data_IF_209142455891
#
_entry.id   IF_209142455891
#
_cell.length_a   1.000
_cell.length_b   1.000
_cell.length_c   1.000
_cell.angle_alpha   90.00
_cell.angle_beta   90.00
_cell.angle_gamma   90.00
#
_symmetry.space_group_name_H-M   'P 1'
#
loop_
_entity.id
_entity.type
_entity.pdbx_description
1 polymer ?
#
# COMPACT_ATOMS: atom_id res chain seq x y z
N UNK A 1 -45.97 -32.73 -26.29
CA UNK A 1 -45.00 -31.37 -25.20
C UNK A 1 -44.06 -31.75 -25.34
N UNK A 2 -43.38 -30.29 -25.90
CA UNK A 2 -41.88 -29.70 -26.04
C UNK A 2 -41.30 -30.16 -25.09
N UNK A 3 -40.20 -31.02 -24.94
CA UNK A 3 -39.19 -31.04 -23.76
C UNK A 3 -38.66 -30.08 -23.32
N UNK A 4 -38.44 -29.59 -22.30
CA UNK A 4 -37.58 -28.17 -21.63
C UNK A 4 -35.84 -28.90 -21.74
N UNK A 5 -35.17 -27.76 -21.62
CA UNK A 5 -34.08 -27.44 -21.76
C UNK A 5 -33.18 -28.26 -20.36
N UNK A 6 -32.38 -29.06 -20.68
CA UNK A 6 -31.35 -30.08 -19.32
C UNK A 6 -30.68 -28.81 -18.81
N UNK A 7 -30.43 -27.61 -19.18
CA UNK A 7 -29.61 -26.98 -18.35
C UNK A 7 -31.02 -26.21 -17.28
N UNK A 8 -30.43 -26.54 -15.88
CA UNK A 8 -30.89 -25.80 -14.78
C UNK A 8 -31.69 -24.43 -15.18
N UNK A 9 -32.73 -24.66 -14.63
CA UNK A 9 -32.93 -22.52 -14.54
C UNK A 9 -33.53 -22.56 -16.11
N UNK A 10 -33.74 -23.11 -17.01
CA UNK A 10 -33.93 -22.88 -18.68
C UNK A 10 -35.18 -23.29 -19.16
N UNK A 11 -36.18 -22.70 -19.21
CA UNK A 11 -37.22 -22.54 -19.67
C UNK A 11 -37.90 -22.50 -20.92
N UNK A 12 -36.63 -22.94 -21.47
CA UNK A 12 -36.94 -22.99 -23.24
C UNK A 12 -36.99 -24.20 -24.17
N UNK A 13 -37.85 -24.59 -25.10
CA UNK A 13 -37.95 -25.85 -25.62
C UNK A 13 -36.70 -26.22 -25.97
N UNK A 14 -36.33 -27.50 -25.79
CA UNK A 14 -35.65 -28.22 -26.45
C UNK A 14 -35.83 -28.66 -28.09
N UNK A 15 -34.25 -28.57 -28.97
CA UNK A 15 -34.55 -28.63 -29.96
C UNK A 15 -33.27 -29.60 -30.32
N UNK A 16 -32.34 -30.19 -29.64
CA UNK A 16 -31.54 -31.20 -30.05
C UNK A 16 -30.76 -31.15 -28.83
N UNK A 17 -30.71 -32.58 -27.84
CA UNK A 17 -29.63 -33.79 -27.40
C UNK A 17 -30.11 -32.89 -25.94
N UNK A 18 -31.63 -32.44 -25.93
CA UNK A 18 -32.69 -32.09 -24.90
C UNK A 18 -32.09 -30.88 -24.40
N UNK A 19 -31.79 -29.99 -24.97
CA UNK A 19 -30.89 -28.53 -24.96
C UNK A 19 -31.40 -27.80 -26.03
N UNK A 20 -32.29 -25.99 -25.78
CA UNK A 20 -32.34 -25.47 -26.62
C UNK A 20 -31.42 -24.40 -27.61
N UNK A 21 -31.44 -24.00 -28.52
CA UNK A 21 -30.81 -23.66 -29.65
C UNK A 21 -29.67 -22.66 -28.75
N UNK A 22 -29.75 -22.00 -28.12
CA UNK A 22 -28.36 -21.26 -27.69
C UNK A 22 -27.65 -21.91 -26.70
N UNK A 23 -27.83 -23.44 -26.01
CA UNK A 23 -26.90 -24.45 -24.91
C UNK A 23 -26.78 -24.94 -26.18
N UNK A 24 -27.32 -25.49 -27.30
CA UNK A 24 -26.75 -26.65 -27.99
C UNK A 24 -25.74 -25.72 -29.06
N UNK A 25 -25.69 -24.39 -29.43
CA UNK A 25 -24.18 -23.96 -29.89
C UNK A 25 -23.55 -23.47 -28.60
N UNK A 26 -23.66 -23.19 -27.58
CA UNK A 26 -22.56 -23.70 -26.24
C UNK A 26 -21.53 -24.81 -26.52
N UNK A 27 -22.72 -26.06 -26.52
CA UNK A 27 -21.74 -27.06 -26.35
C UNK A 27 -21.28 -27.16 -27.25
N UNK A 28 -21.93 -26.93 -28.50
CA UNK A 28 -20.72 -27.63 -29.52
C UNK A 28 -19.48 -26.48 -29.45
N UNK A 29 -19.25 -24.75 -29.31
CA UNK A 29 -18.43 -24.66 -29.17
C UNK A 29 -17.13 -25.10 -27.88
N UNK A 30 -17.84 -25.29 -27.21
CA UNK A 30 -17.22 -25.97 -25.42
C UNK A 30 -16.37 -27.09 -26.25
N UNK A 31 -16.56 -28.04 -27.20
CA UNK A 31 -16.47 -29.29 -27.31
C UNK A 31 -16.51 -30.46 -26.13
N UNK A 32 -18.17 -30.23 -25.98
CA UNK A 32 -18.77 -31.01 -25.40
C UNK A 32 -18.76 -30.82 -24.05
N UNK A 33 -18.56 -29.63 -23.56
CA UNK A 33 -18.67 -29.27 -21.84
C UNK A 33 -19.84 -28.69 -21.45
N UNK A 34 -20.61 -29.56 -21.39
CA UNK A 34 -22.30 -29.16 -20.81
C UNK A 34 -22.47 -28.07 -20.09
N UNK A 35 -21.67 -27.44 -19.37
CA UNK A 35 -21.26 -26.94 -18.08
C UNK A 35 -20.25 -25.39 -18.51
N UNK A 36 -20.56 -24.62 -19.42
CA UNK A 36 -20.11 -23.06 -19.13
C UNK A 36 -20.64 -22.44 -18.15
N UNK A 37 -19.65 -23.48 -17.07
CA UNK A 37 -20.41 -22.45 -15.03
C UNK A 37 -20.37 -20.96 -15.73
N UNK A 38 -20.90 -19.92 -15.29
CA UNK A 38 -21.01 -18.63 -15.48
C UNK A 38 -19.37 -18.42 -14.94
N UNK A 39 -18.68 -17.61 -16.31
CA UNK A 39 -16.81 -17.17 -15.73
C UNK A 39 -18.04 -16.18 -14.37
N UNK A 40 -17.48 -17.14 -13.53
CA UNK A 40 -17.05 -15.79 -12.19
C UNK A 40 -16.06 -15.19 -12.38
N UNK A 41 -16.79 -13.83 -12.88
CA UNK A 41 -15.48 -12.48 -12.79
C UNK A 41 -14.85 -12.51 -11.62
N UNK A 42 -14.20 -12.94 -10.97
CA UNK A 42 -13.75 -12.41 -9.80
C UNK A 42 -13.56 -11.41 -9.35
N UNK A 43 -14.41 -11.18 -7.86
CA UNK A 43 -14.65 -9.73 -7.49
C UNK A 43 -13.54 -9.16 -7.33
N UNK A 44 -13.91 -7.44 -7.30
CA UNK A 44 -12.41 -6.98 -6.47
C UNK A 44 -11.44 -7.65 -6.31
N UNK A 45 -12.05 -7.92 -4.49
CA UNK A 45 -11.37 -8.18 -3.58
C UNK A 45 -11.25 -9.67 -3.51
N UNK A 46 -11.57 -10.88 -4.24
CA UNK A 46 -11.12 -11.97 -4.44
C UNK A 46 -9.68 -11.83 -5.36
N UNK A 47 -9.75 -10.86 -6.31
CA UNK A 47 -8.47 -10.46 -6.94
C UNK A 47 -7.61 -9.64 -6.31
N UNK A 48 -8.09 -8.60 -5.56
CA UNK A 48 -7.16 -7.82 -5.15
C UNK A 48 -5.95 -9.26 -3.85
N UNK A 49 -6.63 -9.76 -2.87
CA UNK A 49 -6.02 -10.70 -2.52
C UNK A 49 -5.56 -11.86 -2.40
N UNK A 50 -5.67 -12.42 -3.99
CA UNK A 50 -5.18 -13.29 -4.37
C UNK A 50 -3.84 -13.01 -5.49
N UNK A 51 -3.61 -11.57 -4.68
CA UNK A 51 -1.85 -10.68 -5.25
C UNK A 51 -1.17 -10.21 -4.05
N UNK A 52 -1.72 -10.68 -2.70
CA UNK A 52 -0.91 -10.68 -1.76
C UNK A 52 -0.40 -11.57 -0.88
N UNK A 53 1.28 -11.63 -0.78
CA UNK A 53 1.38 -12.85 -0.03
C UNK A 53 1.68 -12.18 1.94
N UNK A 54 1.32 -12.91 2.36
CA UNK A 54 0.83 -12.84 3.88
C UNK A 54 1.65 -13.55 4.79
N UNK A 55 2.67 -12.60 5.08
CA UNK A 55 3.79 -12.78 5.94
C UNK A 55 3.70 -12.78 7.68
N UNK A 56 4.65 -13.42 8.35
CA UNK A 56 3.66 -12.77 9.95
C UNK A 56 3.79 -11.49 10.10
N UNK A 57 4.73 -11.07 9.75
CA UNK A 57 5.35 -9.32 9.53
C UNK A 57 4.56 -8.00 8.89
N UNK A 58 4.21 -8.28 7.64
CA UNK A 58 3.71 -7.97 6.23
C UNK A 58 3.21 -8.68 5.49
N UNK A 59 2.17 -8.24 5.33
CA UNK A 59 1.01 -8.83 4.01
C UNK A 59 1.52 -7.85 2.57
N UNK A 60 2.44 -8.67 1.67
CA UNK A 60 3.66 -7.69 0.35
C UNK A 60 2.44 -8.10 -0.52
N UNK A 61 2.46 -7.13 -1.20
CA UNK A 61 1.54 -7.47 -2.56
C UNK A 61 2.54 -7.90 -3.57
N UNK A 62 1.89 -8.87 -4.37
CA UNK A 62 2.82 -9.17 -5.36
C UNK A 62 2.38 -9.43 -6.88
N UNK A 63 1.28 -8.23 -6.74
CA UNK A 63 1.19 -7.46 -8.46
C UNK A 63 2.10 -6.63 -9.19
N UNK A 64 1.79 -6.09 -9.77
CA UNK A 64 2.44 -4.97 -10.82
C UNK A 64 2.40 -3.77 -9.65
N UNK A 65 4.22 -2.81 -9.91
CA UNK A 65 4.13 -1.75 -9.62
C UNK A 65 3.83 -0.57 -9.97
N UNK A 66 4.06 0.73 -9.82
CA UNK A 66 4.21 1.89 -10.31
C UNK A 66 5.76 1.83 -10.31
N UNK A 67 6.11 3.04 -11.09
CA UNK A 67 7.59 3.44 -10.83
C UNK A 67 8.67 3.98 -10.00
N UNK A 68 7.60 4.02 -8.63
CA UNK A 68 7.66 5.00 -7.46
C UNK A 68 7.76 3.58 -6.12
N UNK A 69 7.64 2.39 -6.47
CA UNK A 69 7.54 1.43 -6.06
C UNK A 69 5.76 0.77 -5.58
N UNK A 70 5.63 1.16 -5.41
CA UNK A 70 3.79 1.32 -5.00
C UNK A 70 3.43 0.12 -5.61
N UNK A 71 2.88 -0.83 -5.03
CA UNK A 71 1.72 -1.50 -5.64
C UNK A 71 0.46 -1.51 -5.80
N UNK A 72 0.22 -1.66 -7.80
CA UNK A 72 -0.82 -1.21 -8.08
C UNK A 72 -1.90 -2.26 -8.49
N UNK A 73 -3.34 -2.29 -8.81
CA UNK A 73 -4.67 -3.30 -8.60
C UNK A 73 -5.30 -2.06 -10.32
N UNK A 74 -5.69 -2.99 -11.22
CA UNK A 74 -6.25 -2.06 -12.29
C UNK A 74 -7.96 -2.76 -11.82
N UNK A 75 -8.70 -1.80 -11.72
CA UNK A 75 -9.87 -1.58 -11.46
C UNK A 75 -11.06 -0.77 -12.49
N UNK A 76 -11.76 -1.00 -13.53
CA UNK A 76 -12.45 -0.75 -14.42
C UNK A 76 -11.54 0.57 -15.35
N UNK A 77 -10.85 -0.17 -16.09
CA UNK A 77 -9.93 0.64 -16.69
C UNK A 77 -8.76 1.55 -16.16
N UNK A 78 -8.55 1.45 -14.52
CA UNK A 78 -8.22 2.81 -13.50
C UNK A 78 -6.82 1.78 -12.37
N UNK A 79 -6.06 2.44 -12.74
CA UNK A 79 -4.70 1.90 -11.87
C UNK A 79 -5.14 2.68 -10.30
N UNK A 80 -5.35 1.62 -9.42
CA UNK A 80 -5.21 2.18 -7.82
C UNK A 80 -4.43 1.82 -7.04
N UNK A 81 -3.69 2.52 -6.05
CA UNK A 81 -2.76 1.97 -4.94
C UNK A 81 -3.19 0.90 -4.33
N UNK A 82 -2.09 -0.45 -4.24
CA UNK A 82 -2.77 -1.44 -3.59
C UNK A 82 -3.00 -1.26 -1.49
N UNK A 83 -2.30 -0.59 -1.51
CA UNK A 83 -2.49 -0.02 -0.07
C UNK A 83 -3.44 0.93 0.48
N UNK A 84 -3.72 1.54 -0.26
CA UNK A 84 -5.00 2.95 -0.29
C UNK A 84 -6.21 1.73 -0.97
N UNK A 85 -6.06 0.56 -1.45
CA UNK A 85 -7.69 -0.12 -1.76
C UNK A 85 -7.50 -1.04 -0.55
N UNK A 86 -6.49 -1.48 -0.21
CA UNK A 86 -6.31 -2.38 1.37
C UNK A 86 -6.96 -1.55 2.67
N UNK A 87 -6.02 -0.08 2.97
CA UNK A 87 -7.05 0.67 3.64
C UNK A 87 -8.96 0.99 3.99
N UNK A 88 -8.76 1.59 2.21
CA UNK A 88 -10.17 1.46 2.00
C UNK A 88 -11.35 0.66 2.12
N UNK A 89 -10.87 -0.72 1.95
CA UNK A 89 -11.62 -2.08 1.76
C UNK A 89 -12.05 -2.36 3.95
N UNK A 90 -11.06 -1.74 4.49
CA UNK A 90 -11.15 -2.00 5.97
C UNK A 90 -11.94 -0.58 6.50
N UNK A 91 -11.75 0.98 6.33
CA UNK A 91 -11.25 1.74 6.98
C UNK A 91 -12.63 2.86 5.96
N UNK A 92 -13.21 2.26 4.86
CA UNK A 92 -13.88 3.59 4.14
C UNK A 92 -13.18 4.51 3.49
N UNK A 93 -13.32 5.53 2.94
CA UNK A 93 -12.72 6.00 2.00
C UNK A 93 -11.40 6.99 2.88
N UNK A 94 -10.69 7.09 1.80
CA UNK A 94 -9.71 8.26 2.12
C UNK A 94 -10.14 9.65 2.31
N UNK A 95 -10.74 10.67 2.99
CA UNK A 95 -10.93 11.93 3.05
C UNK A 95 -9.82 12.96 2.35
N UNK A 96 -10.32 13.95 1.72
CA UNK A 96 -9.74 14.93 0.92
C UNK A 96 -8.22 15.63 1.58
N UNK A 97 -7.52 15.67 0.77
CA UNK A 97 -6.05 16.03 1.97
C UNK A 97 -4.92 15.06 2.55
N UNK A 98 -5.69 14.21 2.83
CA UNK A 98 -4.74 12.93 3.32
C UNK A 98 -4.76 12.23 2.68
N UNK A 99 -3.66 11.29 2.97
CA UNK A 99 -2.61 10.00 2.62
C UNK A 99 -2.54 9.08 3.66
N UNK A 100 -2.35 7.88 3.23
CA UNK A 100 -2.05 6.30 3.90
C UNK A 100 -0.70 6.18 3.92
N UNK A 101 0.13 6.10 5.40
CA UNK A 101 1.38 6.05 5.68
C UNK A 101 0.98 4.99 6.04
N UNK A 102 2.41 4.03 5.65
CA UNK A 102 3.10 2.86 5.99
C UNK A 102 3.95 2.93 7.30
N UNK A 103 3.25 2.49 8.47
CA UNK A 103 3.92 2.24 10.02
C UNK A 103 4.98 1.30 9.88
N UNK A 104 4.99 0.29 8.98
CA UNK A 104 6.21 -0.60 8.52
C UNK A 104 7.23 -0.35 7.86
N UNK A 105 7.18 0.82 7.02
CA UNK A 105 8.17 1.46 6.25
C UNK A 105 8.34 0.38 5.16
N UNK A 106 7.30 -0.21 4.84
CA UNK A 106 7.78 -1.68 3.58
C UNK A 106 6.76 -0.56 2.76
N UNK A 107 6.61 -0.49 1.50
CA UNK A 107 6.04 0.13 0.67
C UNK A 107 5.49 -0.45 -0.42
N UNK A 108 5.90 -2.43 -0.06
CA UNK A 108 4.85 -3.13 -0.49
C UNK A 108 3.65 -3.40 0.28
N UNK A 109 3.43 -3.37 1.58
CA UNK A 109 2.95 -3.54 2.75
C UNK A 109 1.48 -3.04 2.32
N UNK A 110 0.09 -4.12 2.28
CA UNK A 110 -1.07 -4.39 2.45
C UNK A 110 -1.79 -4.74 3.96
N UNK A 111 -0.99 -4.49 4.67
CA UNK A 111 -1.42 -5.20 5.95
C UNK A 111 -2.78 -4.17 6.81
N UNK A 112 -3.28 -4.05 6.50
CA UNK A 112 -4.76 -2.78 7.41
C UNK A 112 -3.90 -2.21 8.81
N UNK A 113 -3.70 -3.51 9.33
CA UNK A 113 -2.86 -2.90 11.11
C UNK A 113 -1.58 -1.65 10.30
N UNK A 114 -1.09 -1.77 9.55
CA UNK A 114 0.77 -1.20 9.14
C UNK A 114 -0.12 0.03 8.55
N UNK A 115 -1.50 0.45 8.02
CA UNK A 115 -1.46 1.59 7.54
C UNK A 115 -2.56 2.40 8.58
N UNK A 116 -2.35 4.05 8.21
CA UNK A 116 -2.90 4.69 8.65
C UNK A 116 -2.82 6.10 8.28
N UNK A 117 -4.22 6.77 8.45
CA UNK A 117 -4.21 7.89 7.31
C UNK A 117 -3.56 9.33 8.33
N UNK A 118 -3.17 9.82 7.34
CA UNK A 118 -2.34 11.18 7.95
C UNK A 118 -2.33 12.02 7.00
N UNK A 119 -2.12 13.48 7.79
CA UNK A 119 -1.74 14.33 7.08
C UNK A 119 -0.41 13.97 6.15
N UNK A 120 -0.09 15.22 4.74
CA UNK A 120 1.50 14.69 4.67
C UNK A 120 2.25 15.49 5.18
N UNK A 121 1.99 16.57 6.25
CA UNK A 121 3.23 17.21 7.39
C UNK A 121 3.49 15.63 8.31
N UNK A 122 2.47 15.01 8.60
CA UNK A 122 2.55 13.87 9.31
C UNK A 122 3.19 12.64 8.48
N UNK A 123 3.03 12.29 7.39
CA UNK A 123 4.28 11.39 6.61
C UNK A 123 5.20 12.08 6.19
N UNK A 124 5.97 13.19 6.40
CA UNK A 124 7.23 13.51 6.18
C UNK A 124 7.58 13.41 7.70
N UNK A 125 6.93 13.82 8.46
CA UNK A 125 7.90 13.73 9.94
C UNK A 125 8.13 12.47 10.14
N UNK A 126 7.30 11.03 9.75
CA UNK A 126 7.30 9.74 9.46
C UNK A 126 8.62 9.16 9.11
N UNK A 127 9.64 9.66 8.33
CA UNK A 127 10.65 9.42 7.28
C UNK A 127 11.49 9.38 8.39
N UNK A 128 12.15 7.52 7.94
CA UNK A 128 13.54 7.27 7.92
C UNK A 128 14.41 7.68 7.64
N UNK A 129 15.58 8.15 8.63
CA UNK A 129 16.74 8.83 8.00
C UNK A 129 16.75 9.91 7.60
N UNK A 130 18.21 9.68 6.41
CA UNK A 130 18.61 11.07 6.13
C UNK A 130 18.47 11.67 4.50
N UNK A 131 18.50 12.31 3.79
CA UNK A 131 18.29 12.48 2.40
C UNK A 131 19.43 11.73 1.47
N UNK A 132 19.02 11.42 0.60
CA UNK A 132 19.85 10.48 -0.27
C UNK A 132 21.24 11.45 -0.43
N UNK A 133 21.01 12.64 -0.46
CA UNK A 133 22.19 13.61 -0.29
C UNK A 133 22.86 14.10 0.75
N UNK A 134 22.93 13.27 1.73
CA UNK A 134 23.21 13.72 3.36
C UNK A 134 24.77 13.17 3.15
N UNK A 135 26.07 13.95 3.94
CA UNK A 135 26.96 12.98 3.60
C UNK A 135 27.50 12.73 5.01
N UNK A 136 26.65 12.49 6.03
CA UNK A 136 26.61 12.35 7.63
C UNK A 136 26.39 10.83 7.55
N UNK A 137 24.68 10.96 6.48
CA UNK A 137 24.42 9.87 6.99
C UNK A 137 22.86 9.56 7.98
N UNK A 138 23.17 10.86 8.60
CA UNK A 138 22.51 10.67 10.12
C UNK A 138 20.93 12.03 9.61
N UNK A 139 19.79 11.92 9.92
CA UNK A 139 19.04 13.25 9.91
C UNK A 139 19.12 14.06 10.76
N UNK A 140 18.86 15.31 10.01
CA UNK A 140 19.27 16.44 10.27
C UNK A 140 21.04 17.08 11.66
N UNK A 141 22.00 16.10 10.72
CA UNK A 141 23.16 16.18 11.57
C UNK A 141 24.39 16.32 10.17
N UNK A 142 24.88 17.66 10.26
CA UNK A 142 26.28 17.54 9.45
C UNK A 142 27.28 17.77 9.95
N UNK A 143 28.86 17.50 9.47
CA UNK A 143 29.63 18.11 9.73
C UNK A 143 30.14 19.62 8.99
N UNK A 144 30.46 20.53 9.53
CA UNK A 144 30.24 21.67 9.39
C UNK A 144 32.13 22.35 9.78
N UNK A 145 33.18 22.12 8.49
CA UNK A 145 34.73 22.13 8.72
C UNK A 145 34.71 23.43 8.95
N UNK A 146 34.12 24.60 8.93
CA UNK A 146 34.72 25.97 9.45
C UNK A 146 35.13 25.94 11.01
N UNK A 147 33.79 25.13 11.52
CA UNK A 147 33.95 24.98 12.90
C UNK A 147 34.48 24.21 13.49
N UNK A 148 34.62 23.29 12.93
CA UNK A 148 35.46 22.09 13.44
C UNK A 148 34.73 21.28 14.21
N UNK A 149 33.24 21.19 13.83
CA UNK A 149 32.08 20.57 15.04
C UNK A 149 30.93 20.11 14.12
N UNK A 150 29.99 19.15 14.39
CA UNK A 150 28.93 18.68 14.30
C UNK A 150 28.18 19.63 14.51
N UNK A 151 26.70 19.75 13.12
CA UNK A 151 25.88 20.30 13.50
C UNK A 151 24.43 20.07 13.75
N UNK A 152 23.78 20.13 14.77
CA UNK A 152 21.92 19.30 14.62
C UNK A 152 20.87 20.38 14.23
N UNK A 153 20.29 20.08 13.36
CA UNK A 153 19.00 20.63 13.01
C UNK A 153 17.62 19.78 13.06
N UNK A 154 16.12 20.56 12.99
CA UNK A 154 15.34 19.80 13.14
C UNK A 154 14.13 21.12 12.09
N UNK A 155 13.78 20.49 11.22
CA UNK A 155 12.80 21.31 10.53
C UNK A 155 11.61 21.01 11.00
N UNK A 156 10.61 22.11 11.48
CA UNK A 156 9.31 21.88 12.01
C UNK A 156 8.28 23.11 11.01
N UNK A 157 7.14 22.68 10.53
CA UNK A 157 6.15 23.87 10.35
C UNK A 157 7.09 24.40 9.18
N UNK A 158 7.36 24.50 8.44
CA UNK A 158 8.65 25.51 7.35
C UNK A 158 9.73 25.92 8.12
N UNK A 159 9.70 26.04 9.41
CA UNK A 159 10.83 26.75 10.63
C UNK A 159 12.14 25.47 10.24
N UNK A 160 13.42 25.98 10.73
CA UNK A 160 14.43 25.10 10.99
C UNK A 160 14.81 25.76 12.16
N UNK A 161 14.96 24.76 13.69
CA UNK A 161 15.23 24.45 14.44
C UNK A 161 16.89 24.34 14.63
N UNK A 162 17.88 25.22 15.00
CA UNK A 162 18.89 25.05 15.17
C UNK A 162 19.21 24.37 16.74
N UNK A 163 19.92 23.16 17.12
CA UNK A 163 20.30 22.71 17.78
C UNK A 163 21.67 22.91 18.96
N UNK A 164 22.53 23.41 17.97
CA UNK A 164 23.86 24.15 17.99
C UNK A 164 24.88 22.95 17.19
N UNK A 165 25.94 22.88 18.17
CA UNK A 165 27.47 22.41 17.55
C UNK A 165 27.53 21.60 18.76
N UNK A 166 27.98 20.58 18.57
CA UNK A 166 28.81 19.26 19.11
C UNK A 166 29.98 18.70 18.66
N UNK A 167 30.74 18.71 19.35
CA UNK A 167 32.22 17.49 19.45
C UNK A 167 31.87 15.97 18.52
N UNK A 168 31.12 15.27 18.45
CA UNK A 168 30.62 13.92 17.89
C UNK A 168 28.97 13.97 17.23
N UNK A 169 29.39 12.83 16.13
CA UNK A 169 28.28 13.06 15.75
C UNK A 169 26.93 12.58 16.00
N UNK A 170 27.23 11.43 17.31
CA UNK A 170 26.26 11.01 18.00
C UNK A 170 25.71 11.54 19.16
N UNK A 171 27.13 12.76 19.63
CA UNK A 171 26.11 13.51 20.16
C UNK A 171 25.07 14.49 19.16
N UNK A 172 25.48 14.77 18.20
CA UNK A 172 24.47 15.54 17.61
C UNK A 172 23.10 15.24 17.27
N UNK A 173 23.29 13.75 16.85
CA UNK A 173 22.13 12.35 16.82
C UNK A 173 21.17 12.39 17.47
N UNK A 174 21.64 12.11 18.63
CA UNK A 174 21.11 12.55 19.95
C UNK A 174 20.06 13.74 20.16
N UNK A 175 20.74 14.91 20.02
CA UNK A 175 19.98 15.64 20.13
C UNK A 175 19.17 16.25 19.37
N UNK A 176 19.26 16.09 18.20
CA UNK A 176 18.37 15.63 17.11
C UNK A 176 17.30 15.24 17.39
N UNK A 177 17.37 13.72 17.36
CA UNK A 177 16.34 12.65 17.76
C UNK A 177 15.49 13.17 18.89
N UNK A 178 16.55 13.75 20.36
CA UNK A 178 15.11 14.69 21.50
C UNK A 178 14.21 15.49 20.86
N UNK A 179 14.77 16.54 19.81
CA UNK A 179 13.99 17.74 19.40
C UNK A 179 12.91 16.85 18.34
N UNK A 180 12.95 15.79 17.44
CA UNK A 180 11.93 15.27 16.68
C UNK A 180 10.92 14.82 17.69
N UNK A 181 11.65 13.85 18.76
CA UNK A 181 10.22 13.46 19.62
C UNK A 181 9.40 14.38 20.39
N UNK A 182 10.18 15.60 20.60
CA UNK A 182 9.16 16.76 21.11
C UNK A 182 8.77 17.09 20.13
N UNK A 183 8.70 17.59 18.75
CA UNK A 183 8.42 18.56 17.85
C UNK A 183 6.84 17.29 16.78
N UNK A 184 7.32 16.09 16.49
CA UNK A 184 6.92 15.18 15.57
C UNK A 184 5.63 14.26 16.35
N UNK A 185 4.72 14.54 15.95
CA UNK A 185 3.74 13.68 16.01
C UNK A 185 3.52 12.38 15.89
N UNK A 186 4.33 12.25 14.56
CA UNK A 186 4.32 11.03 13.75
C UNK A 186 5.97 10.41 14.24
N UNK A 187 6.66 10.20 14.85
CA UNK A 187 8.19 10.29 14.58
C UNK A 187 8.37 8.43 15.25
N UNK A 188 7.17 7.86 14.89
CA UNK A 188 7.43 5.95 15.18
C UNK A 188 8.79 5.28 15.27
N UNK A 189 9.51 5.63 14.04
CA UNK A 189 10.96 4.70 14.26
C UNK A 189 12.11 5.19 15.78
N UNK A 190 12.28 6.86 15.71
CA UNK A 190 13.42 7.52 16.69
C UNK A 190 12.30 7.03 18.26
N UNK A 191 11.35 6.92 18.71
CA UNK A 191 10.48 6.31 19.37
C UNK A 191 10.77 4.96 19.87
N UNK A 192 11.06 3.82 18.93
CA UNK A 192 11.08 2.55 19.14
C UNK A 192 12.78 2.47 19.43
N UNK A 193 13.61 3.26 19.81
CA UNK A 193 14.72 2.74 20.04
C UNK A 193 15.08 3.23 21.20
N UNK A 194 14.23 3.41 21.68
CA UNK A 194 14.09 4.28 23.65
C UNK A 194 13.83 2.98 23.97
N UNK A 195 14.51 1.35 23.56
CA UNK A 195 14.62 -0.03 24.79
C UNK A 195 15.69 -0.25 25.04
#
# INVERSE_FOLDING_TARGET
>A
MASTCLVKECEQPSICRRMCTMHYQRWKKDNGHLLAQKRHWASVEERFWSKVDKTETCWNWIGGFNKSGYGRLKIDGKFIRAHIRSFEMENGEVPAGMVVDHRCHNEKCVRPVHLRLVTHKQNSEHRIGAQKNSKSGIRGVYWAPTRNAWIASVRHCGRQVNLGTFSTAADAERAAIAKRNELFTHNDHDRKEVK
#
